data_IF_436657099046
#
_entry.id   IF_436657099046
#
_cell.length_a   1.000
_cell.length_b   1.000
_cell.length_c   1.000
_cell.angle_alpha   90.00
_cell.angle_beta   90.00
_cell.angle_gamma   90.00
#
_symmetry.space_group_name_H-M   'P 1'
#
loop_
_entity.id
_entity.type
_entity.pdbx_description
1 polymer ?
#
# COMPACT_ATOMS: atom_id res chain seq x y z
N UNK A 1 14.35 -12.65 1.05
CA UNK A 1 13.37 -11.56 1.78
C UNK A 1 13.12 -10.73 1.00
N UNK A 2 11.19 -10.33 0.89
CA UNK A 2 11.24 -10.10 -0.05
C UNK A 2 10.36 -8.85 0.44
N UNK A 3 10.29 -7.38 0.04
CA UNK A 3 9.89 -6.34 0.70
C UNK A 3 9.05 -5.21 -0.20
N UNK A 4 8.54 -4.73 0.56
CA UNK A 4 7.78 -3.46 -0.57
C UNK A 4 7.06 -2.25 0.74
N UNK A 5 6.43 -1.37 0.00
CA UNK A 5 6.14 -0.06 0.73
C UNK A 5 4.86 0.44 0.20
N UNK A 6 4.23 0.79 0.63
CA UNK A 6 3.19 1.67 0.21
C UNK A 6 3.00 3.20 1.00
N UNK A 7 1.94 3.88 0.71
CA UNK A 7 1.46 5.29 1.46
C UNK A 7 0.85 5.09 2.69
N UNK A 8 0.39 3.68 3.14
CA UNK A 8 -0.11 3.14 4.02
C UNK A 8 0.17 2.06 5.02
N UNK A 9 1.19 1.36 4.29
CA UNK A 9 1.74 0.89 5.17
C UNK A 9 3.08 -0.55 4.70
N UNK A 10 3.74 -1.03 5.06
CA UNK A 10 5.41 -1.74 4.83
C UNK A 10 4.51 -3.48 5.02
N UNK A 11 5.02 -4.12 3.45
CA UNK A 11 4.73 -5.53 3.22
C UNK A 11 6.31 -6.21 3.07
N UNK A 12 6.00 -7.76 3.93
CA UNK A 12 7.45 -8.18 3.82
C UNK A 12 6.93 -9.81 4.39
N UNK A 13 7.84 -10.25 2.80
CA UNK A 13 7.83 -12.09 2.84
C UNK A 13 9.34 -12.63 3.18
N UNK A 14 9.69 -13.58 4.06
CA UNK A 14 10.70 -14.32 4.25
C UNK A 14 10.37 -15.64 3.29
N UNK A 15 11.23 -15.88 2.66
CA UNK A 15 11.48 -17.07 1.98
C UNK A 15 12.46 -17.68 2.01
N UNK A 16 12.27 -19.36 1.90
CA UNK A 16 13.75 -20.31 1.69
C UNK A 16 13.31 -20.78 0.79
N UNK A 17 14.59 -21.53 0.11
CA UNK A 17 14.92 -22.36 -0.92
C UNK A 17 14.50 -24.03 -0.41
N UNK A 18 13.10 -24.50 -0.86
CA UNK A 18 13.06 -26.27 -0.09
C UNK A 18 14.06 -26.76 -1.15
N UNK A 19 14.78 -27.85 -0.37
CA UNK A 19 15.51 -29.20 -0.74
C UNK A 19 14.92 -29.82 -1.93
N UNK A 20 13.61 -30.00 -1.73
CA UNK A 20 12.90 -30.88 -2.59
C UNK A 20 12.15 -30.65 -3.87
N UNK A 21 11.96 -29.52 -4.20
CA UNK A 21 11.89 -28.52 -5.36
C UNK A 21 12.78 -27.55 -5.66
N UNK A 22 13.94 -27.01 -5.21
CA UNK A 22 14.59 -26.31 -5.56
C UNK A 22 14.06 -24.82 -5.77
N UNK A 23 12.45 -24.38 -4.56
CA UNK A 23 11.68 -23.34 -4.89
C UNK A 23 11.83 -22.67 -4.03
N UNK A 24 11.32 -21.15 -3.97
CA UNK A 24 10.94 -20.74 -2.57
C UNK A 24 9.56 -20.72 -2.38
N UNK A 25 9.65 -21.23 -0.94
CA UNK A 25 8.42 -21.46 0.10
C UNK A 25 8.11 -20.15 0.86
N UNK A 26 7.10 -19.21 1.45
CA UNK A 26 7.33 -18.53 2.46
C UNK A 26 7.42 -19.48 3.39
N UNK A 27 8.13 -18.32 4.42
CA UNK A 27 8.30 -18.63 6.02
C UNK A 27 7.65 -18.01 6.93
N UNK A 28 7.56 -16.84 6.56
CA UNK A 28 7.07 -15.67 7.43
C UNK A 28 6.54 -14.74 6.66
N UNK A 29 5.59 -14.21 6.74
CA UNK A 29 4.75 -13.22 6.25
C UNK A 29 5.04 -11.58 6.95
N UNK A 30 4.97 -10.79 7.05
CA UNK A 30 4.91 -9.52 7.81
C UNK A 30 4.49 -8.05 7.45
N UNK A 31 3.17 -7.77 8.28
CA UNK A 31 2.98 -6.41 7.33
C UNK A 31 2.33 -5.37 8.41
N UNK A 32 2.95 -4.11 8.56
CA UNK A 32 2.74 -2.85 9.18
C UNK A 32 2.03 -1.98 8.67
N UNK A 33 1.24 -1.07 9.96
CA UNK A 33 0.59 0.31 9.38
C UNK A 33 1.81 1.24 9.57
N UNK A 34 2.12 2.23 8.07
CA UNK A 34 2.88 3.25 8.75
C UNK A 34 2.14 4.23 10.15
N UNK A 35 3.01 4.95 10.72
CA UNK A 35 2.76 6.31 11.63
C UNK A 35 2.44 7.66 10.56
N UNK A 36 1.81 8.31 10.77
CA UNK A 36 1.46 9.98 10.16
C UNK A 36 2.47 9.87 9.54
N UNK A 37 3.71 9.84 10.83
CA UNK A 37 5.00 10.65 10.61
C UNK A 37 5.87 9.89 9.39
N UNK A 38 5.84 8.40 9.71
CA UNK A 38 6.49 7.11 8.05
C UNK A 38 5.79 7.18 7.03
N UNK A 39 4.05 7.78 6.93
CA UNK A 39 3.44 7.66 5.47
C UNK A 39 4.09 8.71 5.44
N UNK A 40 4.40 10.42 5.66
CA UNK A 40 4.76 11.28 4.97
C UNK A 40 6.68 11.01 4.52
N UNK A 41 6.94 10.18 4.72
CA UNK A 41 8.49 9.75 4.55
C UNK A 41 8.28 10.18 2.99
N UNK A 42 9.94 10.30 2.10
CA UNK A 42 9.61 10.08 0.39
C UNK A 42 9.60 8.49 0.36
N UNK A 43 9.21 8.32 -0.58
CA UNK A 43 8.89 6.74 -1.24
C UNK A 43 10.31 5.67 -0.98
N UNK A 44 11.89 6.43 -1.22
CA UNK A 44 12.89 5.92 -0.77
C UNK A 44 12.97 5.68 0.53
N UNK A 45 12.93 6.67 1.31
CA UNK A 45 13.15 6.62 3.00
C UNK A 45 11.60 5.22 3.34
N UNK A 46 10.58 5.14 2.51
CA UNK A 46 9.27 4.14 3.32
C UNK A 46 9.85 2.89 2.17
N UNK A 47 10.72 2.28 1.27
CA UNK A 47 11.37 1.24 0.96
C UNK A 47 11.91 0.75 2.03
N UNK A 48 13.07 2.08 2.16
CA UNK A 48 14.19 1.68 3.00
C UNK A 48 13.57 1.27 4.59
N UNK A 49 12.75 1.74 5.09
CA UNK A 49 12.08 1.50 6.54
C UNK A 49 11.49 0.24 6.28
N UNK A 50 10.96 -0.21 4.88
CA UNK A 50 10.20 -1.54 4.83
C UNK A 50 11.21 -2.63 4.90
N UNK A 51 12.52 -2.61 4.63
CA UNK A 51 13.62 -3.46 5.01
C UNK A 51 14.07 -3.45 6.34
N UNK A 52 14.13 -2.54 6.90
CA UNK A 52 14.93 -2.19 8.18
C UNK A 52 14.14 -3.10 9.29
N UNK A 53 12.44 -2.44 9.05
CA UNK A 53 11.26 -3.34 9.70
C UNK A 53 11.34 -5.10 9.70
N UNK A 54 11.39 -5.45 8.27
CA UNK A 54 11.51 -6.60 8.38
C UNK A 54 12.65 -7.26 8.70
N UNK A 55 13.86 -7.13 8.62
CA UNK A 55 14.84 -7.11 9.54
C UNK A 55 14.94 -7.19 10.85
N UNK A 56 14.37 -6.44 11.80
CA UNK A 56 14.03 -6.28 12.78
C UNK A 56 13.23 -7.28 13.27
N UNK A 57 11.94 -7.50 12.57
CA UNK A 57 10.87 -8.36 12.87
C UNK A 57 11.71 -9.91 13.11
N UNK A 58 12.37 -10.51 12.13
CA UNK A 58 12.99 -11.35 11.70
C UNK A 58 14.00 -11.53 12.17
N UNK A 59 15.27 -10.80 12.81
CA UNK A 59 16.24 -10.03 13.21
C UNK A 59 16.93 -11.79 14.44
N UNK A 60 16.16 -12.57 14.88
CA UNK A 60 16.56 -13.59 15.44
C UNK A 60 16.77 -14.63 14.46
N UNK A 61 16.69 -14.87 13.12
CA UNK A 61 16.94 -15.56 12.26
C UNK A 61 17.99 -14.88 11.14
N UNK A 62 18.08 -13.41 10.47
CA UNK A 62 18.51 -12.90 9.97
C UNK A 62 20.34 -12.34 10.53
N UNK A 63 20.18 -11.95 11.76
CA UNK A 63 21.29 -11.66 12.69
C UNK A 63 22.13 -12.79 12.61
N UNK A 64 23.95 -12.59 12.44
CA UNK A 64 24.78 -13.92 12.39
C UNK A 64 24.37 -14.56 11.53
N UNK A 65 23.99 -14.87 10.31
CA UNK A 65 23.94 -15.56 9.22
C UNK A 65 25.19 -15.30 8.52
N UNK A 66 25.70 -16.47 8.38
CA UNK A 66 26.77 -16.79 7.97
C UNK A 66 27.03 -16.68 6.43
N UNK A 67 25.90 -16.71 5.44
CA UNK A 67 25.42 -16.72 4.22
C UNK A 67 24.53 -15.34 4.04
N UNK A 68 25.23 -14.61 2.91
CA UNK A 68 24.40 -13.70 2.25
C UNK A 68 23.09 -13.83 2.19
N UNK A 69 21.93 -13.08 3.03
CA UNK A 69 20.80 -13.46 2.46
C UNK A 69 20.12 -11.96 1.76
N UNK A 70 19.27 -13.12 0.67
CA UNK A 70 19.11 -12.11 -0.09
C UNK A 70 18.04 -10.95 -0.40
N UNK A 71 17.70 -9.98 -0.33
CA UNK A 71 16.45 -9.01 -0.09
C UNK A 71 15.96 -8.17 -1.55
N UNK A 72 14.55 -8.56 -2.09
CA UNK A 72 14.19 -8.55 -2.85
C UNK A 72 13.14 -7.08 -2.48
N UNK A 73 13.52 -6.04 -3.57
CA UNK A 73 12.39 -4.84 -3.73
C UNK A 73 12.29 -4.36 -4.96
N UNK A 74 11.52 -3.37 -5.33
CA UNK A 74 10.94 -2.69 -6.78
C UNK A 74 11.61 -1.32 -6.81
N UNK A 75 12.55 -1.21 -6.09
CA UNK A 75 12.68 0.59 -5.74
C UNK A 75 14.06 0.20 -6.33
N UNK A 76 14.86 0.74 -7.57
CA UNK A 76 16.39 0.54 -8.14
C UNK A 76 17.21 1.19 -7.24
N UNK A 77 17.03 2.35 -6.50
CA UNK A 77 17.61 3.27 -5.76
C UNK A 77 18.20 2.57 -4.38
N UNK A 78 17.35 1.68 -3.91
CA UNK A 78 17.87 0.80 -2.82
C UNK A 78 19.40 -0.28 -3.19
N UNK A 79 19.07 -0.21 -4.57
CA UNK A 79 21.15 -1.23 -4.49
C UNK A 79 21.84 -0.31 -4.06
N UNK A 80 21.93 0.86 -4.22
CA UNK A 80 22.99 1.65 -3.90
C UNK A 80 22.96 2.05 -2.51
N UNK A 81 22.46 1.36 -1.67
CA UNK A 81 22.32 1.96 -0.11
C UNK A 81 23.87 1.32 1.06
N UNK A 82 24.61 0.68 0.43
CA UNK A 82 25.88 0.60 0.74
C UNK A 82 26.52 1.60 0.37
N UNK A 83 26.89 2.29 -0.76
CA UNK A 83 27.49 3.46 -1.71
C UNK A 83 26.98 4.61 -1.46
N UNK A 84 25.76 4.87 -0.79
CA UNK A 84 25.48 5.90 -0.63
C UNK A 84 26.18 6.99 0.21
N UNK A 85 26.72 8.20 -0.63
CA UNK A 85 27.88 8.97 0.01
C UNK A 85 27.70 9.98 1.26
N UNK A 86 25.87 10.39 1.15
CA UNK A 86 25.13 11.37 1.69
C UNK A 86 24.38 10.52 1.95
N UNK A 87 24.14 10.56 3.45
CA UNK A 87 22.96 9.82 4.31
C UNK A 87 22.00 10.70 5.29
N UNK A 88 20.87 10.83 5.26
CA UNK A 88 20.34 11.66 6.38
C UNK A 88 20.66 11.20 7.74
N UNK A 89 20.50 11.60 8.70
CA UNK A 89 20.85 11.24 10.34
C UNK A 89 19.84 9.90 10.41
N UNK A 90 18.48 9.74 9.64
CA UNK A 90 17.49 8.79 9.78
C UNK A 90 18.43 7.01 9.14
N UNK A 91 18.58 7.68 8.13
CA UNK A 91 19.39 6.40 7.45
C UNK A 91 20.42 6.46 7.40
N UNK A 92 21.72 7.28 8.41
CA UNK A 92 22.72 6.93 9.04
C UNK A 92 22.58 6.12 10.16
N UNK A 93 21.35 6.26 10.86
CA UNK A 93 21.31 5.34 12.21
C UNK A 93 20.81 3.77 11.52
N UNK A 94 20.17 4.04 10.52
CA UNK A 94 20.00 2.87 9.81
C UNK A 94 21.25 1.85 8.98
N UNK A 95 21.87 2.93 8.83
CA UNK A 95 23.23 1.61 8.11
C UNK A 95 23.98 1.59 9.33
N UNK A 96 24.20 2.02 10.51
CA UNK A 96 24.86 1.13 11.42
C UNK A 96 23.81 0.03 11.86
N UNK A 97 22.09 -0.29 11.51
CA UNK A 97 21.25 -1.37 12.04
C UNK A 97 22.23 -2.32 11.10
N UNK A 98 22.28 -2.04 9.82
CA UNK A 98 22.49 -3.08 8.50
C UNK A 98 24.44 -3.32 8.75
N UNK A 99 25.20 -2.87 9.10
CA UNK A 99 26.24 -3.26 9.24
C UNK A 99 26.73 -4.20 9.53
N UNK A 100 25.88 -5.02 10.98
CA UNK A 100 25.66 -6.10 11.51
C UNK A 100 25.30 -7.40 10.93
N UNK A 101 24.36 -7.01 9.51
CA UNK A 101 24.12 -8.28 8.96
C UNK A 101 24.56 -8.54 7.98
N UNK A 102 24.83 -9.66 7.59
CA UNK A 102 25.32 -10.63 5.54
C UNK A 102 23.80 -9.87 4.78
N UNK A 103 24.14 -9.32 4.24
CA UNK A 103 22.60 -9.14 2.85
C UNK A 103 23.35 -8.35 1.29
N UNK A 104 22.77 -9.12 0.76
CA UNK A 104 22.40 -8.77 -0.81
C UNK A 104 21.32 -8.04 -1.11
N UNK A 105 20.74 -6.55 -2.27
CA UNK A 105 20.16 -5.85 -2.25
C UNK A 105 19.67 -6.14 -3.54
N UNK A 106 18.80 -6.77 -4.48
CA UNK A 106 18.57 -7.33 -5.76
C UNK A 106 17.23 -6.67 -5.98
N UNK A 107 16.88 -5.90 -7.17
CA UNK A 107 15.90 -5.24 -7.54
C UNK A 107 15.20 -6.30 -8.35
N UNK A 108 13.75 -6.32 -8.12
CA UNK A 108 12.54 -6.63 -9.04
C UNK A 108 11.87 -6.17 -9.09
N UNK A 109 11.45 -6.17 -10.59
CA UNK A 109 9.97 -5.47 -10.95
C UNK A 109 9.04 -5.49 -9.84
N UNK A 110 7.84 -4.45 -9.68
CA UNK A 110 7.23 -4.68 -9.58
C UNK A 110 6.03 -6.02 -9.88
N UNK A 111 5.78 -6.02 -11.19
CA UNK A 111 4.97 -6.99 -11.44
C UNK A 111 5.37 -8.63 -11.16
N UNK A 112 6.16 -8.19 -10.64
CA UNK A 112 6.92 -9.95 -9.86
C UNK A 112 7.00 -9.66 -7.97
N UNK A 113 6.47 -8.49 -7.78
CA UNK A 113 6.59 -8.11 -6.43
C UNK A 113 5.11 -7.88 -5.68
N UNK A 114 4.41 -9.24 -5.88
CA UNK A 114 2.91 -9.14 -5.31
C UNK A 114 2.75 -9.50 -4.65
N UNK A 115 3.39 -10.22 -3.84
CA UNK A 115 2.97 -10.75 -2.13
C UNK A 115 3.39 -9.28 -1.41
N UNK A 116 4.90 -9.10 -1.12
CA UNK A 116 4.57 -7.78 -0.26
C UNK A 116 3.85 -6.70 -0.66
N UNK A 117 3.39 -6.23 -2.23
CA UNK A 117 2.38 -4.89 -2.37
C UNK A 117 1.46 -5.49 -1.99
N UNK A 118 0.65 -6.80 -2.22
CA UNK A 118 -0.26 -6.93 -1.48
C UNK A 118 -0.51 -6.51 0.11
N UNK A 119 0.80 -6.66 0.83
CA UNK A 119 0.90 -7.02 2.60
C UNK A 119 1.09 -5.42 2.60
N UNK A 120 1.95 -4.46 1.95
CA UNK A 120 1.73 -3.22 2.14
C UNK A 120 0.62 -1.92 1.85
N UNK A 121 -0.53 -2.93 1.09
CA UNK A 121 -1.50 -1.96 0.60
C UNK A 121 -2.89 -2.59 1.88
N UNK A 122 -2.47 -3.59 2.95
CA UNK A 122 -3.82 -4.18 3.84
C UNK A 122 -4.52 -2.68 4.71
N UNK A 123 -3.34 -1.91 4.73
CA UNK A 123 -3.98 -0.52 5.22
C UNK A 123 -4.78 0.72 4.92
N UNK A 124 -4.60 0.34 3.06
CA UNK A 124 -5.02 1.39 2.46
C UNK A 124 -7.18 1.87 2.64
N UNK A 125 -7.35 2.68 3.11
CA UNK A 125 -8.65 3.12 3.00
C UNK A 125 -9.26 2.15 1.79
N UNK A 126 -10.48 1.57 2.10
CA UNK A 126 -11.33 1.45 0.99
C UNK A 126 -11.44 2.19 0.22
N UNK A 127 -10.85 1.88 -1.40
CA UNK A 127 -11.53 2.38 -2.33
C UNK A 127 -12.92 1.96 -3.02
N UNK A 128 -13.75 1.76 -2.10
CA UNK A 128 -14.73 1.38 -2.79
C UNK A 128 -14.99 2.70 -3.52
N UNK A 129 -15.03 1.90 -5.17
CA UNK A 129 -15.45 3.45 -6.42
C UNK A 129 -16.75 3.66 -5.72
N UNK A 130 -16.48 4.76 -5.55
CA UNK A 130 -17.93 5.92 -5.27
C UNK A 130 -19.00 4.84 -6.92
N UNK A 131 -20.17 4.43 -6.24
CA UNK A 131 -20.78 3.86 -6.82
C UNK A 131 -20.70 4.65 -8.23
N UNK A 132 -20.08 4.35 -9.64
CA UNK A 132 -20.51 4.65 -10.32
C UNK A 132 -22.11 5.27 -10.52
N UNK A 133 -22.43 6.17 -10.75
CA UNK A 133 -24.17 6.52 -10.89
C UNK A 133 -24.73 5.69 -11.88
N UNK A 134 -25.55 4.87 -12.05
CA UNK A 134 -26.49 4.15 -12.83
C UNK A 134 -26.73 5.04 -14.12
N UNK A 135 -27.20 5.99 -14.14
CA UNK A 135 -27.65 7.38 -14.83
C UNK A 135 -26.17 8.45 -15.82
N UNK A 136 -25.92 7.97 -16.94
CA UNK A 136 -25.11 8.92 -17.45
C UNK A 136 -25.22 9.98 -17.16
N UNK A 137 -23.58 10.81 -17.08
CA UNK A 137 -24.11 12.44 -16.68
C UNK A 137 -24.67 13.02 -17.77
N UNK A 138 -25.12 12.65 -18.97
CA UNK A 138 -26.22 12.98 -19.35
C UNK A 138 -27.67 12.99 -19.25
N UNK A 139 -27.67 12.62 -18.03
CA UNK A 139 -29.26 12.39 -17.43
C UNK A 139 -29.25 12.86 -16.15
N UNK A 140 -28.42 13.64 -15.67
CA UNK A 140 -28.08 15.05 -14.95
C UNK A 140 -28.10 16.46 -15.62
N UNK A 141 -29.48 16.75 -15.57
CA UNK A 141 -29.95 17.92 -15.86
C UNK A 141 -29.68 19.08 -14.74
N UNK A 142 -29.10 18.74 -13.24
CA UNK A 142 -28.77 19.57 -12.60
C UNK A 142 -29.34 19.00 -11.05
N UNK A 143 -28.20 19.77 -10.02
CA UNK A 143 -28.80 19.63 -9.13
C UNK A 143 -30.26 20.53 -8.65
N UNK A 144 -31.06 19.97 -7.79
CA UNK A 144 -31.62 20.42 -7.00
C UNK A 144 -31.71 22.00 -6.45
N UNK A 145 -32.03 22.75 -6.90
CA UNK A 145 -32.12 24.18 -6.36
C UNK A 145 -33.40 24.28 -5.09
N UNK A 146 -33.34 24.76 -3.86
CA UNK A 146 -34.37 25.03 -2.95
C UNK A 146 -35.93 25.12 -3.48
N UNK A 147 -35.77 26.33 -5.00
CA UNK A 147 -36.47 26.94 -5.51
C UNK A 147 -37.23 25.59 -6.82
N UNK A 148 -36.34 24.66 -7.37
CA UNK A 148 -36.91 23.80 -7.96
C UNK A 148 -37.43 22.58 -7.26
N UNK A 149 -36.77 22.70 -6.00
CA UNK A 149 -37.85 21.57 -5.15
C UNK A 149 -39.26 22.14 -4.99
N UNK A 150 -39.44 23.06 -4.32
CA UNK A 150 -40.53 23.83 -3.97
C UNK A 150 -41.78 23.82 -5.76
N UNK A 151 -41.39 23.90 -6.58
CA UNK A 151 -42.08 23.94 -7.79
C UNK A 151 -42.18 22.27 -8.04
N UNK A 152 -41.29 21.53 -7.37
CA UNK A 152 -41.81 19.93 -7.91
C UNK A 152 -43.17 19.65 -6.62
N UNK A 153 -42.35 20.19 -5.62
CA UNK A 153 -43.43 19.73 -4.33
C UNK A 153 -44.80 20.48 -4.31
N UNK A 154 -45.42 21.16 -5.40
CA UNK A 154 -46.26 22.38 -5.50
C UNK A 154 -47.01 21.07 -7.04
N UNK A 155 -46.22 20.82 -7.71
CA UNK A 155 -46.15 19.95 -8.81
C UNK A 155 -47.23 18.82 -9.18
N UNK A 156 -46.31 18.12 -7.41
CA UNK A 156 -46.43 16.53 -7.29
C UNK A 156 -48.32 16.34 -6.10
N UNK A 157 -48.55 17.63 -6.07
CA UNK A 157 -50.27 17.77 -5.18
C UNK A 157 -51.41 18.04 -6.30
N UNK A 158 -50.92 17.86 -7.19
CA UNK A 158 -52.10 17.91 -8.71
C UNK A 158 -51.62 16.63 -8.88
N UNK A 159 -50.50 16.51 -9.39
CA UNK A 159 -50.16 15.13 -10.06
C UNK A 159 -49.80 13.96 -9.74
N UNK A 160 -49.85 12.72 -8.52
CA UNK A 160 -49.07 12.35 -7.69
C UNK A 160 -48.10 11.38 -9.17
N UNK A 161 -46.89 11.30 -8.47
CA UNK A 161 -45.82 10.56 -9.13
C UNK A 161 -45.92 9.46 -8.55
N UNK A 162 -45.55 8.33 -9.38
CA UNK A 162 -45.43 7.15 -9.53
C UNK A 162 -44.86 6.33 -7.73
N UNK A 163 -45.32 5.34 -7.82
CA UNK A 163 -44.78 4.69 -5.88
C UNK A 163 -43.40 4.10 -6.33
N UNK A 164 -42.59 5.40 -5.97
CA UNK A 164 -41.49 4.27 -5.95
C UNK A 164 -40.50 4.33 -4.03
N UNK A 165 -39.42 4.48 -3.71
CA UNK A 165 -38.72 4.36 -2.70
C UNK A 165 -39.01 5.70 -1.99
N UNK A 166 -39.11 5.42 -0.52
CA UNK A 166 -39.22 6.56 0.42
C UNK A 166 -38.32 7.55 0.63
N UNK A 167 -38.40 8.77 0.15
CA UNK A 167 -37.78 9.93 0.23
C UNK A 167 -37.35 10.61 -0.81
N UNK A 168 -37.82 9.80 -2.18
CA UNK A 168 -37.71 10.63 -3.17
C UNK A 168 -38.56 11.44 -3.84
N UNK A 169 -38.50 12.25 -4.75
CA UNK A 169 -38.97 13.16 -5.57
C UNK A 169 -39.10 12.58 -6.83
N UNK A 170 -40.23 12.65 -7.39
CA UNK A 170 -40.10 12.56 -8.74
C UNK A 170 -40.57 13.83 -9.26
N UNK A 171 -39.91 13.94 -10.33
CA UNK A 171 -40.36 14.97 -11.50
C UNK A 171 -41.06 14.70 -12.77
#
# INVERSE_FOLDING_TARGET
LEVDASDTGVGAVLSQVAPVDNKLHPCAFFSRRLSPTESRYDVGDRELLAVKLAIEEWRHWLEGAEQPFLIWTDHKNLIYLKEAKRLNPRQYRWSLFFSRLNFQISYRPGSKNTKPDALSRLYAPDQEPEPEPILPSSCVVGGITWEIRDKVLAALKAEPGPRGPPGRLFV
#
